data_IF_803655891965
#
_entry.id   IF_803655891965
#
_cell.length_a   1.000
_cell.length_b   1.000
_cell.length_c   1.000
_cell.angle_alpha   90.00
_cell.angle_beta   90.00
_cell.angle_gamma   90.00
#
_symmetry.space_group_name_H-M   'P 1'
#
loop_
_entity.id
_entity.type
_entity.pdbx_description
1 polymer ?
#
# COMPACT_ATOMS: atom_id res chain seq x y z
N UNK A 1 -15.65 19.89 16.39
CA UNK A 1 -16.46 20.02 14.99
C UNK A 1 -15.62 19.56 14.12
N UNK A 2 -16.27 18.60 13.58
CA UNK A 2 -15.26 17.91 12.38
C UNK A 2 -14.69 18.71 11.24
N UNK A 3 -14.12 19.15 10.34
CA UNK A 3 -13.69 19.79 9.09
C UNK A 3 -14.42 19.28 8.08
N UNK A 4 -15.54 19.62 7.55
CA UNK A 4 -16.60 19.56 6.30
C UNK A 4 -15.69 19.51 5.21
N UNK A 5 -14.95 18.61 5.03
CA UNK A 5 -14.02 18.27 3.94
C UNK A 5 -14.88 17.53 2.69
N UNK A 6 -15.16 17.88 1.78
CA UNK A 6 -15.68 17.32 0.34
C UNK A 6 -15.37 15.93 -0.22
N UNK A 7 -15.86 15.15 0.07
CA UNK A 7 -15.50 13.51 -0.09
C UNK A 7 -14.47 12.96 1.12
N UNK A 8 -14.39 13.14 2.23
CA UNK A 8 -13.75 12.83 3.29
C UNK A 8 -14.60 12.69 4.53
N UNK A 9 -15.00 11.20 4.75
CA UNK A 9 -15.81 11.28 5.70
C UNK A 9 -14.44 10.76 7.29
N UNK A 10 -15.48 11.62 8.11
CA UNK A 10 -14.59 11.52 9.57
C UNK A 10 -16.50 10.57 10.37
N UNK A 11 -15.47 9.41 10.61
CA UNK A 11 -16.30 8.50 11.63
C UNK A 11 -15.60 8.64 12.99
N UNK A 12 -16.17 9.00 14.32
CA UNK A 12 -15.32 8.98 15.58
C UNK A 12 -16.40 8.22 16.36
N UNK A 13 -15.40 7.42 16.74
CA UNK A 13 -16.07 6.10 17.96
C UNK A 13 -15.13 6.50 19.32
N UNK A 14 -15.65 6.34 20.63
CA UNK A 14 -14.82 6.93 21.94
C UNK A 14 -13.64 6.96 22.07
N UNK A 15 -12.93 5.48 21.42
CA UNK A 15 -11.76 5.89 21.36
C UNK A 15 -10.99 6.00 20.14
N UNK A 16 -11.33 5.36 18.68
CA UNK A 16 -10.79 6.03 17.70
C UNK A 16 -11.37 6.55 16.59
N UNK A 17 -10.50 7.34 15.92
CA UNK A 17 -11.30 8.17 14.56
C UNK A 17 -10.73 6.96 13.26
N UNK A 18 -12.14 7.51 12.37
CA UNK A 18 -11.79 6.59 11.29
C UNK A 18 -11.56 8.04 10.17
N UNK A 19 -10.85 8.07 9.07
CA UNK A 19 -10.97 8.89 8.20
C UNK A 19 -10.84 8.03 6.74
N UNK A 20 -12.26 8.11 6.01
CA UNK A 20 -12.27 7.71 4.65
C UNK A 20 -12.07 8.83 3.39
N UNK A 21 -10.52 8.12 2.93
CA UNK A 21 -9.99 8.81 2.18
C UNK A 21 -10.51 8.64 0.22
N UNK A 22 -11.07 9.35 -0.46
CA UNK A 22 -11.13 9.21 -1.93
C UNK A 22 -9.31 9.22 -2.59
N UNK A 23 -9.15 7.80 -3.24
CA UNK A 23 -8.03 7.89 -4.15
C UNK A 23 -8.24 8.28 -5.44
N UNK A 24 -7.50 9.46 -6.15
CA UNK A 24 -7.25 9.47 -7.07
C UNK A 24 -6.62 7.89 -8.07
N UNK A 25 -7.54 7.76 -8.46
CA UNK A 25 -6.64 5.81 -8.76
C UNK A 25 -5.76 6.81 -10.41
N UNK A 26 -4.74 6.47 -10.49
CA UNK A 26 -3.44 6.02 -11.32
C UNK A 26 -3.80 4.99 -12.20
N UNK A 27 -4.72 5.13 -13.50
CA UNK A 27 -5.14 4.43 -14.52
C UNK A 27 -4.16 3.76 -15.47
N UNK A 28 -3.03 4.66 -15.84
CA UNK A 28 -1.85 4.01 -16.28
C UNK A 28 -1.33 3.15 -15.45
N UNK A 29 -0.88 3.33 -14.36
CA UNK A 29 0.16 2.52 -13.64
C UNK A 29 -0.64 1.08 -13.52
N UNK A 30 -2.40 1.05 -12.99
CA UNK A 30 -2.97 0.28 -12.46
C UNK A 30 -3.28 -0.76 -13.96
N UNK A 31 -3.48 -0.31 -15.29
CA UNK A 31 -3.17 -0.88 -16.33
C UNK A 31 -2.10 -1.34 -16.89
N UNK A 32 -0.75 -0.94 -16.37
CA UNK A 32 0.16 -1.47 -16.63
C UNK A 32 0.79 -2.97 -15.45
N UNK A 33 0.50 -2.23 -14.49
CA UNK A 33 0.42 -3.75 -12.82
C UNK A 33 -0.72 -4.63 -13.62
N UNK A 34 -1.83 -4.73 -14.17
CA UNK A 34 -2.91 -5.61 -14.31
C UNK A 34 -1.84 -6.28 -15.52
N UNK A 35 -1.61 -6.13 -16.91
CA UNK A 35 -0.62 -6.68 -17.71
C UNK A 35 0.62 -7.28 -17.20
N UNK A 36 1.20 -6.65 -16.45
CA UNK A 36 1.88 -7.71 -15.65
C UNK A 36 2.23 -8.62 -14.79
N UNK A 37 0.80 -8.63 -14.28
CA UNK A 37 0.39 -9.97 -13.29
C UNK A 37 -0.44 -10.73 -14.34
N UNK A 38 -0.83 -10.64 -15.53
CA UNK A 38 -1.29 -11.56 -16.08
C UNK A 38 -0.04 -12.15 -17.26
N UNK A 39 0.89 -11.80 -17.15
CA UNK A 39 2.06 -12.07 -17.94
C UNK A 39 2.79 -12.93 -17.10
N UNK A 40 2.82 -12.82 -15.57
CA UNK A 40 3.44 -13.16 -14.60
C UNK A 40 2.56 -14.17 -14.46
N UNK A 41 1.24 -14.05 -14.49
CA UNK A 41 0.54 -15.35 -14.33
C UNK A 41 0.46 -16.51 -15.22
N UNK A 42 0.75 -16.27 -16.54
CA UNK A 42 0.73 -16.78 -17.45
C UNK A 42 2.37 -17.34 -17.61
N UNK A 43 3.22 -17.16 -17.12
CA UNK A 43 4.66 -17.44 -17.37
C UNK A 43 5.02 -18.57 -16.10
N UNK A 44 3.95 -18.24 -15.00
CA UNK A 44 4.04 -19.38 -14.00
C UNK A 44 3.42 -19.96 -14.38
N UNK A 45 2.45 -20.04 -14.59
CA UNK A 45 1.16 -21.36 -15.55
C UNK A 45 1.88 -22.66 -16.05
N UNK A 46 2.75 -21.85 -17.48
CA UNK A 46 3.76 -22.49 -18.40
C UNK A 46 4.16 -22.95 -17.89
N UNK A 47 5.31 -22.13 -16.85
CA UNK A 47 6.46 -23.18 -16.66
C UNK A 47 6.41 -23.96 -15.59
N UNK A 48 5.29 -23.70 -14.89
CA UNK A 48 4.74 -25.11 -14.11
C UNK A 48 4.23 -26.80 -14.88
N UNK A 49 3.75 -26.09 -15.99
CA UNK A 49 3.42 -27.46 -16.51
C UNK A 49 4.40 -28.33 -17.67
N UNK A 50 5.51 -27.18 -17.98
CA UNK A 50 6.71 -27.59 -18.61
C UNK A 50 8.14 -28.20 -17.92
N UNK A 51 7.94 -27.71 -16.52
CA UNK A 51 8.80 -27.96 -15.24
C UNK A 51 8.28 -29.70 -15.21
N UNK A 52 7.23 -29.99 -15.14
CA UNK A 52 6.30 -31.36 -14.83
C UNK A 52 6.48 -32.27 -16.59
N UNK A 53 6.61 -31.91 -17.61
CA UNK A 53 6.96 -32.03 -18.21
C UNK A 53 8.15 -32.56 -18.56
N UNK A 54 9.15 -31.57 -18.21
CA UNK A 54 10.50 -32.34 -18.16
C UNK A 54 10.80 -32.93 -17.28
N UNK A 55 10.88 -33.00 -15.97
CA UNK A 55 10.49 -34.23 -14.95
C UNK A 55 10.37 -35.67 -15.43
N UNK A 56 8.90 -35.60 -15.94
CA UNK A 56 8.85 -37.25 -16.87
C UNK A 56 9.28 -37.16 -18.13
N UNK A 57 10.15 -36.47 -18.71
CA UNK A 57 10.80 -36.81 -19.91
C UNK A 57 11.82 -37.93 -20.15
N UNK A 58 12.18 -38.10 -19.27
CA UNK A 58 13.74 -39.50 -19.24
C UNK A 58 15.21 -39.01 -19.60
N UNK A 59 14.95 -37.59 -19.71
CA UNK A 59 16.37 -37.07 -20.33
C UNK A 59 17.63 -37.42 -19.58
N UNK A 60 19.14 -37.12 -19.54
CA UNK A 60 20.06 -37.31 -18.95
C UNK A 60 19.98 -36.37 -17.92
N UNK A 61 19.54 -35.76 -18.34
CA UNK A 61 19.63 -34.00 -17.28
C UNK A 61 18.41 -33.31 -16.80
N UNK A 62 16.95 -34.38 -17.46
CA UNK A 62 16.22 -33.88 -16.60
C UNK A 62 15.90 -33.40 -15.45
N UNK A 63 16.30 -34.62 -14.40
CA UNK A 63 16.53 -33.70 -12.53
C UNK A 63 17.13 -32.53 -12.55
N UNK A 64 18.49 -31.81 -12.81
CA UNK A 64 19.27 -30.87 -12.91
C UNK A 64 18.64 -29.42 -13.13
N UNK A 65 18.04 -29.72 -14.81
CA UNK A 65 17.05 -28.56 -15.40
C UNK A 65 15.57 -28.40 -14.36
N UNK A 66 15.00 -29.97 -14.14
CA UNK A 66 13.96 -29.67 -13.02
C UNK A 66 14.33 -28.79 -12.32
N UNK A 67 15.29 -28.78 -10.93
CA UNK A 67 15.63 -28.15 -10.01
C UNK A 67 15.83 -27.02 -10.42
N UNK A 68 16.64 -26.37 -11.43
CA UNK A 68 16.84 -24.80 -11.91
C UNK A 68 15.60 -24.51 -12.09
N UNK A 69 14.34 -24.59 -13.31
CA UNK A 69 13.36 -23.98 -13.70
C UNK A 69 12.61 -24.25 -12.00
N UNK A 70 12.52 -25.13 -11.28
CA UNK A 70 12.09 -24.50 -9.77
C UNK A 70 12.45 -23.43 -9.29
N UNK A 71 14.06 -23.44 -9.32
CA UNK A 71 14.20 -22.20 -8.43
C UNK A 71 13.80 -20.90 -9.51
N UNK A 72 14.20 -21.00 -10.56
CA UNK A 72 13.26 -19.58 -11.32
C UNK A 72 11.72 -19.26 -11.62
N UNK A 73 11.23 -20.21 -11.27
CA UNK A 73 9.08 -20.38 -10.30
C UNK A 73 9.16 -19.74 -8.95
N UNK A 74 10.43 -20.14 -8.33
CA UNK A 74 10.22 -19.60 -6.86
C UNK A 74 10.40 -18.36 -6.86
N UNK A 75 11.65 -17.27 -7.62
CA UNK A 75 12.03 -15.79 -7.80
C UNK A 75 10.75 -15.48 -8.28
N UNK A 76 9.97 -15.94 -9.58
CA UNK A 76 9.09 -15.96 -10.29
C UNK A 76 7.78 -15.68 -9.30
N UNK A 77 8.06 -16.01 -8.41
CA UNK A 77 6.45 -16.42 -7.23
C UNK A 77 7.22 -14.90 -6.50
N UNK A 78 8.33 -14.57 -5.84
CA UNK A 78 8.59 -13.53 -5.28
C UNK A 78 8.08 -12.60 -6.08
N UNK A 79 8.89 -12.62 -7.36
CA UNK A 79 7.83 -11.21 -8.26
C UNK A 79 6.54 -10.75 -7.93
N UNK A 80 5.84 -12.06 -8.40
CA UNK A 80 4.56 -12.16 -8.53
C UNK A 80 4.10 -11.44 -7.06
N UNK A 81 4.90 -11.84 -6.11
CA UNK A 81 4.05 -11.37 -5.00
C UNK A 81 4.22 -9.98 -4.36
N UNK A 82 5.06 -8.84 -5.13
CA UNK A 82 5.50 -7.90 -5.41
C UNK A 82 4.91 -7.56 -6.42
N UNK A 83 4.02 -8.03 -7.83
CA UNK A 83 3.34 -6.94 -8.43
C UNK A 83 1.80 -6.92 -7.81
N UNK A 84 1.51 -8.46 -7.37
CA UNK A 84 0.59 -8.16 -6.82
C UNK A 84 -0.03 -6.90 -5.30
N UNK A 85 0.99 -6.91 -4.41
CA UNK A 85 1.13 -6.11 -4.07
C UNK A 85 0.83 -4.71 -4.26
N UNK A 86 1.62 -4.30 -5.43
CA UNK A 86 1.42 -2.98 -6.33
C UNK A 86 0.26 -2.92 -6.83
N UNK A 87 -0.32 -4.10 -7.69
CA UNK A 87 -1.15 -3.80 -8.63
C UNK A 87 -2.61 -3.71 -7.07
N UNK A 88 -2.70 -4.28 -6.09
CA UNK A 88 -3.86 -3.94 -5.16
C UNK A 88 -3.66 -2.43 -4.32
N UNK A 89 -2.58 -1.50 -4.38
CA UNK A 89 -2.14 -0.41 -4.67
C UNK A 89 -2.85 1.07 -5.44
N UNK A 90 -2.67 0.16 -6.24
CA UNK A 90 -2.85 0.85 -7.39
C UNK A 90 -4.63 1.14 -7.90
N UNK A 91 -5.48 -0.50 -7.27
CA UNK A 91 -6.77 -1.16 -7.07
C UNK A 91 -7.37 -0.26 -6.43
N UNK A 92 -7.08 -0.03 -5.30
CA UNK A 92 -8.00 0.52 -4.55
C UNK A 92 -8.40 2.03 -4.58
N UNK A 93 -9.56 1.79 -4.60
CA UNK A 93 -10.73 3.10 -4.94
C UNK A 93 -10.71 4.18 -3.76
N UNK A 94 -10.04 3.65 -2.32
CA UNK A 94 -10.55 4.26 -1.35
C UNK A 94 -8.94 3.73 -0.26
N UNK A 95 -8.94 4.98 0.33
CA UNK A 95 -8.04 4.44 1.95
C UNK A 95 -9.11 5.31 3.04
N UNK A 96 -8.59 4.21 4.42
CA UNK A 96 -9.04 4.32 5.04
C UNK A 96 -7.67 4.25 6.35
N UNK A 97 -7.88 5.22 6.88
CA UNK A 97 -6.85 5.77 7.94
C UNK A 97 -7.94 5.47 9.32
N UNK A 98 -7.11 4.72 10.34
CA UNK A 98 -7.76 4.51 11.38
C UNK A 98 -6.43 4.37 12.51
N UNK A 99 -6.82 5.57 13.23
CA UNK A 99 -5.95 6.11 14.56
C UNK A 99 -6.59 6.31 15.51
N UNK A 100 -6.20 5.56 16.63
CA UNK A 100 -5.85 5.44 18.04
C UNK A 100 -4.45 6.17 18.64
N UNK A 101 -4.42 6.28 19.97
CA UNK A 101 -3.42 6.77 20.92
C UNK A 101 -2.28 5.46 20.78
N UNK A 102 -2.59 3.92 20.35
CA UNK A 102 -1.40 3.16 20.42
C UNK A 102 -1.21 3.01 19.00
N UNK A 103 -1.73 3.05 17.84
CA UNK A 103 -1.91 2.58 16.49
C UNK A 103 -2.62 3.41 15.46
N UNK A 104 -1.82 3.49 14.99
CA UNK A 104 -1.88 3.87 13.23
C UNK A 104 -2.12 2.81 11.94
N UNK A 105 -3.39 2.81 11.41
CA UNK A 105 -3.53 1.58 10.87
C UNK A 105 -4.17 2.38 9.27
N UNK A 106 -3.67 2.03 8.23
CA UNK A 106 -3.73 2.60 6.84
C UNK A 106 -4.41 1.38 6.13
N UNK A 107 -5.40 1.60 6.18
CA UNK A 107 -6.05 0.07 5.17
C UNK A 107 -6.58 0.48 3.88
N UNK A 108 -6.25 -0.37 2.71
CA UNK A 108 -6.74 0.04 1.09
C UNK A 108 -7.14 -1.28 0.73
N UNK A 109 -8.75 -1.33 0.73
CA UNK A 109 -9.59 -2.05 0.95
C UNK A 109 -9.88 -2.31 -0.74
N UNK A 110 -9.01 -3.75 -1.39
CA UNK A 110 -9.31 -3.98 -2.71
C UNK A 110 -10.37 -5.17 -2.68
N UNK A 111 -11.66 -5.25 -2.66
CA UNK A 111 -12.93 -6.56 -2.27
C UNK A 111 -12.34 -7.20 -1.13
N UNK A 112 -11.94 -8.53 -1.34
CA UNK A 112 -11.95 -9.51 -0.06
C UNK A 112 -10.03 -9.41 0.61
N UNK A 113 -9.50 -8.76 -0.48
CA UNK A 113 -8.01 -9.33 -0.88
C UNK A 113 -7.00 -7.55 -0.27
N UNK A 114 -8.01 -6.54 0.59
CA UNK A 114 -7.20 -5.13 0.50
C UNK A 114 -6.02 -5.29 1.65
N UNK A 115 -5.10 -4.32 1.41
CA UNK A 115 -3.98 -4.57 1.52
C UNK A 115 -4.15 -3.60 3.09
N UNK A 116 -3.68 -3.56 4.61
CA UNK A 116 -3.62 -3.22 5.56
C UNK A 116 -2.26 -3.12 6.26
N UNK A 117 -2.03 -2.02 6.54
CA UNK A 117 -0.95 -1.64 6.85
C UNK A 117 -0.98 -0.80 8.09
N UNK A 118 -0.26 -1.56 9.65
CA UNK A 118 -0.44 -1.11 10.78
C UNK A 118 0.56 -0.68 11.44
N UNK A 119 0.72 0.70 12.01
CA UNK A 119 1.73 1.03 12.82
C UNK A 119 1.62 1.21 14.23
N UNK A 120 2.85 0.97 15.02
CA UNK A 120 2.72 1.19 16.35
C UNK A 120 3.01 2.96 16.66
N UNK A 121 2.02 3.69 17.16
CA UNK A 121 1.80 5.32 17.14
C UNK A 121 3.39 5.83 18.01
N UNK A 122 4.01 4.79 18.34
CA UNK A 122 5.04 5.54 19.35
C UNK A 122 6.41 5.57 17.76
N UNK A 123 6.36 4.93 16.81
CA UNK A 123 7.53 5.59 15.87
C UNK A 123 6.85 5.88 15.00
N UNK A 124 5.91 6.59 15.17
CA UNK A 124 4.66 7.09 14.01
C UNK A 124 5.44 9.19 14.55
N UNK A 125 5.81 9.89 13.21
CA UNK A 125 5.85 10.92 13.16
C UNK A 125 4.29 11.90 13.19
N UNK A 126 4.71 13.00 13.22
CA UNK A 126 3.00 13.70 12.88
C UNK A 126 2.89 13.80 10.87
N UNK A 127 1.93 14.18 10.75
CA UNK A 127 1.49 13.90 9.09
C UNK A 127 2.06 15.30 8.57
N UNK A 128 2.32 15.24 7.65
CA UNK A 128 2.68 16.16 6.84
C UNK A 128 2.35 16.07 5.28
N UNK A 129 2.44 16.86 4.73
CA UNK A 129 1.86 17.47 3.19
C UNK A 129 2.84 16.54 2.14
N UNK A 130 3.23 16.09 1.41
CA UNK A 130 4.21 15.29 0.44
C UNK A 130 3.71 16.31 -0.82
N UNK A 131 4.66 17.70 -1.01
CA UNK A 131 4.77 18.30 -2.52
C UNK A 131 4.79 17.39 -3.63
N UNK A 132 5.74 16.45 -3.37
CA UNK A 132 6.42 15.64 -4.51
C UNK A 132 5.04 14.88 -5.11
N UNK A 133 4.35 13.97 -4.09
CA UNK A 133 3.36 12.91 -4.26
C UNK A 133 2.04 13.66 -4.28
N UNK A 134 1.90 14.67 -3.62
CA UNK A 134 0.52 15.21 -3.69
C UNK A 134 -0.23 14.50 -2.73
N UNK A 135 0.21 14.16 -1.98
CA UNK A 135 -0.41 13.70 -1.10
C UNK A 135 -0.06 13.99 0.62
N UNK A 136 -0.75 12.90 1.24
CA UNK A 136 -0.27 12.81 3.36
C UNK A 136 0.76 12.51 3.08
N UNK A 137 1.82 12.50 4.04
CA UNK A 137 3.25 11.78 4.35
C UNK A 137 2.98 11.33 6.17
N UNK A 138 3.78 10.40 6.37
CA UNK A 138 4.03 9.89 7.89
C UNK A 138 5.52 9.65 7.87
N UNK A 139 6.60 9.51 8.66
CA UNK A 139 7.45 8.42 9.07
C UNK A 139 6.77 7.61 10.10
N UNK A 140 7.75 6.40 9.69
CA UNK A 140 7.17 5.25 10.70
C UNK A 140 9.03 5.42 10.80
N UNK A 141 10.02 5.39 11.94
CA UNK A 141 11.18 5.60 11.99
C UNK A 141 11.75 6.12 10.67
N UNK A 142 13.05 5.90 9.97
CA UNK A 142 13.43 6.50 8.88
C UNK A 142 12.94 5.99 7.79
N UNK A 143 11.66 5.32 7.31
CA UNK A 143 10.80 5.22 6.05
C UNK A 143 9.80 6.21 6.41
N UNK A 144 9.28 7.34 5.04
CA UNK A 144 8.70 7.78 4.76
C UNK A 144 7.79 7.03 4.40
N UNK A 145 5.94 6.79 4.73
CA UNK A 145 4.72 6.22 4.03
C UNK A 145 3.84 7.54 4.17
N UNK A 146 3.44 7.23 2.76
CA UNK A 146 2.53 7.75 1.86
C UNK A 146 0.98 7.50 1.58
N UNK A 147 -0.16 8.21 2.01
CA UNK A 147 -1.42 7.88 2.03
C UNK A 147 -2.00 8.95 1.41
N UNK A 148 -3.52 8.92 0.88
CA UNK A 148 -4.49 10.28 0.88
C UNK A 148 -3.81 10.89 -0.56
N UNK A 149 -3.48 9.93 -1.38
CA UNK A 149 -3.05 10.30 -2.88
C UNK A 149 -3.89 11.08 -3.92
N UNK A 150 -3.72 12.63 -4.03
CA UNK A 150 -4.62 13.44 -4.96
C UNK A 150 -5.39 14.23 -4.61
N UNK A 151 -5.66 14.20 -3.07
CA UNK A 151 -6.84 14.70 -2.81
C UNK A 151 -6.31 16.49 -2.88
N UNK A 152 -6.86 17.75 -2.78
CA UNK A 152 -6.44 19.21 -2.83
C UNK A 152 -5.61 19.69 -1.26
N UNK A 153 -4.45 20.40 -1.75
CA UNK A 153 -3.50 20.75 -0.92
C UNK A 153 -4.28 21.30 0.42
N UNK A 154 -5.64 22.22 0.11
CA UNK A 154 -6.45 22.67 1.38
C UNK A 154 -6.98 21.45 2.20
N UNK A 155 -7.31 20.34 1.21
CA UNK A 155 -8.30 19.67 2.12
C UNK A 155 -6.99 18.82 2.92
N UNK A 156 -6.35 18.28 2.20
CA UNK A 156 -4.79 17.54 2.98
C UNK A 156 -4.35 18.61 4.00
N UNK A 157 -4.37 19.81 3.88
CA UNK A 157 -3.77 21.04 5.06
C UNK A 157 -4.85 20.57 6.73
N UNK A 158 -6.02 21.23 6.11
CA UNK A 158 -7.06 20.82 7.26
C UNK A 158 -7.11 19.81 8.11
N UNK A 159 -7.13 18.14 7.63
CA UNK A 159 -6.81 17.30 7.87
C UNK A 159 -5.70 17.10 8.60
N UNK A 160 -4.74 17.07 8.52
CA UNK A 160 -3.02 16.92 8.93
C UNK A 160 -3.11 18.11 9.77
N UNK A 161 -3.63 19.22 10.12
CA UNK A 161 -3.52 20.45 11.16
C UNK A 161 -4.35 19.64 12.12
N UNK A 162 -5.87 19.31 11.88
CA UNK A 162 -6.78 18.43 12.45
C UNK A 162 -5.99 17.34 13.68
N UNK A 163 -6.03 16.00 13.01
CA UNK A 163 -4.91 14.93 13.52
C UNK A 163 -4.17 15.47 14.25
N UNK A 164 -3.07 15.99 13.41
CA UNK A 164 -1.84 16.40 14.38
C UNK A 164 -1.81 17.12 15.71
N UNK A 165 -2.95 18.15 15.89
CA UNK A 165 -3.52 18.65 16.74
C UNK A 165 -4.13 17.72 18.02
N UNK A 166 -4.64 16.64 17.53
CA UNK A 166 -5.33 15.76 18.80
C UNK A 166 -4.89 14.54 19.07
N UNK A 167 -3.64 14.22 18.38
CA UNK A 167 -2.67 13.04 18.36
C UNK A 167 -1.36 13.10 18.34
N UNK A 168 -0.97 14.33 18.21
CA UNK A 168 0.37 14.84 18.34
C UNK A 168 0.78 16.25 18.83
N UNK A 169 -0.40 16.71 19.99
CA UNK A 169 -0.41 17.71 20.62
C UNK A 169 1.34 18.51 21.10
N UNK A 170 2.24 17.45 21.40
CA UNK A 170 3.42 18.07 22.05
C UNK A 170 4.74 18.10 20.99
N UNK A 171 4.25 17.86 19.68
CA UNK A 171 5.34 18.62 18.62
C UNK A 171 5.00 19.85 18.69
N UNK A 172 6.03 20.41 18.47
CA UNK A 172 6.18 22.01 18.13
C UNK A 172 6.90 22.00 17.20
N UNK A 173 6.37 22.84 15.80
CA UNK A 173 6.72 22.47 14.43
C UNK A 173 8.21 23.37 14.52
N UNK A 174 8.59 24.05 15.97
CA UNK A 174 9.39 24.90 15.66
C UNK A 174 11.25 24.58 15.78
N UNK A 175 11.27 23.39 16.05
CA UNK A 175 12.64 22.65 16.49
C UNK A 175 13.32 22.39 14.75
N UNK A 176 12.93 22.52 13.85
CA UNK A 176 13.72 22.24 13.04
C UNK A 176 13.82 23.22 12.15
N UNK A 177 15.03 24.31 12.17
CA UNK A 177 15.58 25.37 11.68
C UNK A 177 16.95 24.94 11.53
#
# INVERSE_FOLDING_TARGET
MFPEVEGIEFEENDERLKIVLPVKRNWILFGIYSVVMLVCLGLMVSGLIFTAQMAFSGARFAIVFTVMLLLLLAILFYFMRFVWRQWQFYAAPREILFINKDMLIVRRPVSILGITDAYDMQYVQPLSYDMKYRGVSFHYGSQPRLFALGLAESQVAEMVAFVNGRFFPAYDDDDDD
#
